data_IF_162927448506
#
_entry.id   IF_162927448506
#
_cell.length_a   1.000
_cell.length_b   1.000
_cell.length_c   1.000
_cell.angle_alpha   90.00
_cell.angle_beta   90.00
_cell.angle_gamma   90.00
#
_symmetry.space_group_name_H-M   'P 1'
#
loop_
_entity.id
_entity.type
_entity.pdbx_description
1 polymer ?
#
# COMPACT_ATOMS: atom_id res chain seq x y z
N UNK A 1 52.11 -8.09 1.63
CA UNK A 1 51.83 -7.22 3.03
C UNK A 1 50.18 -6.34 3.05
N UNK A 2 49.76 -6.42 3.47
CA UNK A 2 48.51 -5.48 3.71
C UNK A 2 47.38 -5.89 2.66
N UNK A 3 45.89 -6.03 2.39
CA UNK A 3 45.11 -6.31 3.51
C UNK A 3 44.04 -6.56 2.65
N UNK A 4 43.19 -6.94 3.63
CA UNK A 4 42.03 -8.19 3.26
C UNK A 4 40.58 -7.10 3.51
N UNK A 5 40.06 -7.04 2.17
CA UNK A 5 38.91 -5.91 2.45
C UNK A 5 37.45 -7.69 2.99
N UNK A 6 37.33 -6.92 4.17
CA UNK A 6 36.18 -7.57 4.98
C UNK A 6 34.75 -7.71 4.10
N UNK A 7 34.39 -8.04 3.68
CA UNK A 7 32.95 -8.61 3.02
C UNK A 7 32.25 -8.03 4.31
N UNK A 8 31.75 -7.29 4.60
CA UNK A 8 30.74 -7.09 5.75
C UNK A 8 29.17 -7.55 4.69
N UNK A 9 28.95 -8.89 4.89
CA UNK A 9 27.64 -8.98 4.00
C UNK A 9 26.47 -8.59 4.90
N UNK A 10 25.92 -7.36 5.01
CA UNK A 10 25.07 -6.40 5.63
C UNK A 10 23.77 -7.34 4.43
N UNK A 11 23.52 -8.61 5.34
CA UNK A 11 22.10 -9.19 5.66
C UNK A 11 21.10 -8.29 5.37
N UNK A 12 20.77 -7.59 4.31
CA UNK A 12 19.58 -6.76 4.08
C UNK A 12 18.34 -7.38 4.17
N UNK A 13 18.01 -7.66 5.57
CA UNK A 13 16.97 -7.46 6.80
C UNK A 13 15.64 -7.34 5.67
N UNK A 14 15.61 -7.82 4.60
CA UNK A 14 13.76 -7.77 3.89
C UNK A 14 13.06 -7.71 5.05
N UNK A 15 12.21 -6.64 5.68
CA UNK A 15 11.48 -6.88 6.60
C UNK A 15 10.21 -8.11 5.85
N UNK A 16 10.10 -9.50 6.99
CA UNK A 16 9.18 -10.50 6.63
C UNK A 16 8.14 -10.37 6.36
N UNK A 17 7.79 -10.37 5.35
CA UNK A 17 6.35 -10.28 4.44
C UNK A 17 5.28 -10.75 5.51
N UNK A 18 4.30 -10.46 6.28
CA UNK A 18 3.78 -11.11 6.87
C UNK A 18 3.04 -12.24 6.61
N UNK A 19 2.69 -13.09 7.40
CA UNK A 19 2.29 -14.41 6.76
C UNK A 19 1.45 -14.72 5.86
N UNK A 20 1.53 -14.47 4.53
CA UNK A 20 0.40 -14.66 3.58
C UNK A 20 -1.27 -15.79 4.30
N UNK A 21 -1.73 -15.40 4.85
CA UNK A 21 -3.25 -16.43 5.23
C UNK A 21 -3.84 -17.08 3.74
N UNK A 22 -3.43 -17.92 3.59
CA UNK A 22 -4.04 -18.14 2.48
C UNK A 22 -5.86 -18.44 2.15
N UNK A 23 -6.40 -17.98 3.07
CA UNK A 23 -7.73 -17.48 3.43
C UNK A 23 -8.54 -16.29 2.73
N UNK A 24 -7.56 -15.27 2.63
CA UNK A 24 -7.44 -13.56 2.72
C UNK A 24 -6.56 -13.40 1.38
N UNK A 25 -7.11 -12.69 1.05
CA UNK A 25 -7.01 -12.43 -0.94
C UNK A 25 -6.93 -10.73 -0.65
N UNK A 26 -5.62 -9.98 -1.55
CA UNK A 26 -5.83 -8.94 -1.09
C UNK A 26 -6.46 -7.95 -2.25
N UNK A 27 -7.33 -7.51 -2.04
CA UNK A 27 -7.68 -6.22 -3.07
C UNK A 27 -7.50 -4.89 -2.97
N UNK A 28 -6.79 -4.61 -3.98
CA UNK A 28 -6.08 -3.09 -4.24
C UNK A 28 -7.41 -1.90 -4.40
N UNK A 29 -7.92 -1.10 -3.97
CA UNK A 29 -8.62 -0.51 -4.55
C UNK A 29 -7.91 1.31 -5.07
N UNK A 30 -8.13 1.69 -5.76
CA UNK A 30 -7.49 2.92 -6.33
C UNK A 30 -8.26 4.13 -6.84
N UNK A 31 -8.21 5.57 -6.05
CA UNK A 31 -8.65 6.37 -6.43
C UNK A 31 -8.17 7.28 -7.16
N UNK A 32 -8.63 7.74 -8.51
CA UNK A 32 -7.78 8.57 -9.37
C UNK A 32 -8.74 10.10 -9.66
N UNK A 33 -7.79 11.06 -9.44
CA UNK A 33 -8.48 12.60 -9.89
C UNK A 33 -7.46 13.63 -9.89
N UNK A 34 -8.31 14.60 -9.55
CA UNK A 34 -8.03 16.13 -8.92
C UNK A 34 -7.86 15.56 -7.26
N UNK A 35 -6.85 16.48 -6.83
CA UNK A 35 -6.29 16.20 -5.58
C UNK A 35 -7.53 16.20 -4.29
N UNK A 36 -8.49 17.48 -5.01
CA UNK A 36 -9.50 17.64 -3.80
C UNK A 36 -10.59 16.34 -3.89
N UNK A 37 -10.76 16.13 -4.83
CA UNK A 37 -11.69 14.47 -5.26
C UNK A 37 -10.94 13.61 -4.42
N UNK A 38 -10.29 13.57 -4.89
CA UNK A 38 -9.27 11.94 -4.24
C UNK A 38 -9.58 12.25 -2.77
N UNK A 39 -8.97 13.45 -1.83
CA UNK A 39 -9.32 13.50 -1.06
C UNK A 39 -10.65 13.35 -0.08
N UNK A 40 -11.35 14.14 -0.60
CA UNK A 40 -13.20 13.84 -0.46
C UNK A 40 -13.52 12.47 -0.24
N UNK A 41 -13.15 11.81 -1.65
CA UNK A 41 -13.48 10.34 -1.59
C UNK A 41 -13.16 9.66 -0.02
N UNK A 42 -11.72 9.62 -0.21
CA UNK A 42 -11.25 9.05 1.17
C UNK A 42 -11.65 9.64 2.53
N UNK A 43 -11.84 10.67 2.66
CA UNK A 43 -12.96 11.47 3.94
C UNK A 43 -14.47 10.81 4.07
N UNK A 44 -14.83 10.52 3.19
CA UNK A 44 -16.00 10.06 2.85
C UNK A 44 -16.01 8.19 3.43
N UNK A 45 -15.34 7.95 2.65
CA UNK A 45 -14.91 6.44 3.11
C UNK A 45 -14.48 6.06 4.41
N UNK A 46 -13.67 7.07 4.83
CA UNK A 46 -13.42 7.15 6.33
C UNK A 46 -14.85 7.28 7.27
N UNK A 47 -15.45 8.69 6.93
CA UNK A 47 -16.53 8.72 7.80
C UNK A 47 -17.63 7.33 7.25
N UNK A 48 -17.56 6.66 6.51
CA UNK A 48 -18.63 5.11 6.06
C UNK A 48 -18.08 4.11 7.24
N UNK A 49 -16.80 4.18 7.93
CA UNK A 49 -16.00 2.54 8.18
C UNK A 49 -15.42 2.37 7.22
N UNK A 50 -15.44 2.46 6.36
CA UNK A 50 -14.73 1.62 5.00
C UNK A 50 -13.56 0.93 5.48
N UNK A 51 -12.74 2.41 5.19
CA UNK A 51 -11.51 2.51 5.39
C UNK A 51 -10.62 3.85 6.57
N UNK A 52 -10.06 3.49 7.60
CA UNK A 52 -9.36 4.91 8.00
C UNK A 52 -8.39 5.32 6.93
N UNK A 53 -8.49 6.73 7.01
CA UNK A 53 -7.44 7.65 6.85
C UNK A 53 -6.26 7.12 6.46
N UNK A 54 -5.77 6.99 7.50
CA UNK A 54 -4.37 6.30 7.21
C UNK A 54 -3.89 5.39 6.73
N UNK A 55 -4.88 4.12 6.47
CA UNK A 55 -4.69 3.17 5.90
C UNK A 55 -4.29 3.19 4.28
N UNK A 56 -5.04 4.27 3.70
CA UNK A 56 -4.48 4.91 2.44
C UNK A 56 -2.94 5.40 2.07
N UNK A 57 -2.54 4.70 1.07
CA UNK A 57 -0.87 5.40 0.61
C UNK A 57 -1.02 7.28 0.44
N UNK A 58 0.41 7.53 0.80
CA UNK A 58 0.25 8.88 0.71
C UNK A 58 -0.22 8.96 -1.01
N UNK A 59 -0.48 10.72 -0.80
CA UNK A 59 -1.15 11.13 -2.17
C UNK A 59 0.24 11.47 -3.61
N UNK A 60 -0.08 10.47 -4.28
CA UNK A 60 1.01 10.53 -5.72
C UNK A 60 0.44 10.49 -6.65
N UNK A 61 1.50 11.53 -7.99
CA UNK A 61 1.42 11.79 -9.51
C UNK A 61 0.96 10.15 -9.95
N UNK A 62 0.21 9.79 -10.26
CA UNK A 62 -0.31 8.93 -11.23
C UNK A 62 0.68 9.29 -12.50
N UNK A 63 1.39 8.27 -13.28
CA UNK A 63 2.22 9.07 -14.36
C UNK A 63 1.95 8.57 -15.34
N UNK A 64 0.40 8.67 -15.74
CA UNK A 64 0.70 8.38 -17.66
C UNK A 64 -0.50 9.28 -17.66
N UNK A 65 -0.99 9.55 -16.55
CA UNK A 65 -2.88 10.79 -16.73
C UNK A 65 -2.43 12.21 -15.59
N UNK A 66 -0.99 11.95 -14.94
CA UNK A 66 -0.75 13.50 -14.28
C UNK A 66 -1.68 13.75 -13.40
N UNK A 67 -2.29 12.64 -13.04
CA UNK A 67 -3.62 13.18 -12.02
C UNK A 67 -2.99 12.46 -10.56
N UNK A 68 -3.67 13.02 -9.65
CA UNK A 68 -3.56 12.55 -8.02
C UNK A 68 -3.87 11.57 -7.67
N UNK A 69 -3.71 10.04 -6.86
CA UNK A 69 -4.00 8.97 -6.93
C UNK A 69 -3.56 8.77 -5.32
N UNK A 70 -4.58 7.71 -4.99
CA UNK A 70 -4.25 7.05 -3.74
C UNK A 70 -4.73 5.76 -3.66
N UNK A 71 -3.93 4.98 -3.19
CA UNK A 71 -4.54 3.38 -3.32
C UNK A 71 -4.60 2.70 -2.11
N UNK A 72 -5.86 1.45 -1.54
CA UNK A 72 -5.92 1.25 -0.39
C UNK A 72 -5.66 -0.40 -0.47
N UNK A 73 -4.97 -1.08 0.02
CA UNK A 73 -5.21 -2.77 -0.02
C UNK A 73 -5.71 -3.38 1.48
N UNK A 74 -6.46 -4.28 1.23
CA UNK A 74 -7.75 -4.97 1.79
C UNK A 74 -7.65 -6.39 1.84
N UNK A 75 -7.82 -6.84 2.46
CA UNK A 75 -7.69 -8.57 2.90
C UNK A 75 -8.95 -9.32 3.09
N UNK A 76 -9.34 -9.46 2.02
CA UNK A 76 -10.86 -10.03 2.37
C UNK A 76 -10.57 -11.59 2.30
N UNK A 77 -11.43 -12.22 3.40
CA UNK A 77 -11.51 -13.77 2.96
C UNK A 77 -12.14 -14.61 2.01
N UNK A 78 -11.97 -14.99 1.19
CA UNK A 78 -12.63 -15.95 0.58
C UNK A 78 -13.63 -16.80 1.20
N UNK A 79 -15.09 -15.56 1.18
CA UNK A 79 -15.92 -16.05 2.25
C UNK A 79 -16.93 -17.55 1.05
N UNK A 80 -16.71 -18.78 1.27
CA UNK A 80 -17.77 -19.70 0.54
C UNK A 80 -19.17 -19.48 0.50
N UNK A 81 -19.91 -18.40 0.05
CA UNK A 81 -21.37 -18.38 -0.72
C UNK A 81 -21.57 -19.24 -1.82
#
# INVERSE_FOLDING_TARGET
MAKEFLSNEAKSEVPAAPPVNPEREPVKIMVVGSRWAVLLIIHTLHRLGFAQAGEWSKLQIEPATRQWMSVLTKWLRRSPF
#
